data_IF_306813781772
#
_entry.id   IF_306813781772
#
_cell.length_a   1.000
_cell.length_b   1.000
_cell.length_c   1.000
_cell.angle_alpha   90.00
_cell.angle_beta   90.00
_cell.angle_gamma   90.00
#
_symmetry.space_group_name_H-M   'P 1'
#
loop_
_entity.id
_entity.type
_entity.pdbx_description
1 polymer ?
#
# COMPACT_ATOMS: atom_id res chain seq x y z
N UNK A 1 -5.89 -15.20 -18.20
CA UNK A 1 -6.96 -14.15 -17.38
C UNK A 1 -7.33 -13.69 -18.68
N UNK A 2 -8.84 -12.75 -18.89
CA UNK A 2 -9.32 -12.36 -20.19
C UNK A 2 -8.81 -11.24 -20.24
N UNK A 3 -8.80 -10.45 -21.49
CA UNK A 3 -7.86 -9.92 -21.82
C UNK A 3 -9.16 -8.60 -22.34
N UNK A 4 -9.88 -7.63 -21.15
CA UNK A 4 -10.65 -6.83 -21.55
C UNK A 4 -10.62 -5.89 -22.76
N UNK A 5 -9.34 -5.03 -22.76
CA UNK A 5 -9.10 -4.35 -23.62
C UNK A 5 -9.44 -4.92 -25.39
N UNK A 6 -8.80 -6.09 -25.08
CA UNK A 6 -9.31 -6.86 -26.41
C UNK A 6 -10.58 -7.30 -26.78
N UNK A 7 -11.03 -8.00 -25.84
CA UNK A 7 -13.14 -8.32 -26.34
C UNK A 7 -13.61 -6.89 -26.09
N UNK A 8 -13.27 -5.88 -26.10
CA UNK A 8 -14.65 -4.65 -25.57
C UNK A 8 -13.86 -3.81 -26.72
N UNK A 9 -12.23 -3.28 -27.32
CA UNK A 9 -11.83 -2.45 -27.55
C UNK A 9 -11.31 -2.79 -28.95
N UNK A 10 -11.00 -4.18 -28.86
CA UNK A 10 -10.38 -4.32 -30.15
C UNK A 10 -8.45 -4.23 -29.83
N UNK A 11 -7.87 -4.20 -28.92
CA UNK A 11 -6.25 -3.91 -28.40
C UNK A 11 -6.29 -5.34 -28.23
N UNK A 12 -4.84 -5.72 -29.43
CA UNK A 12 -4.31 -6.98 -29.24
C UNK A 12 -3.43 -7.30 -27.58
N UNK A 13 -3.33 -8.26 -27.64
CA UNK A 13 -2.65 -8.35 -26.40
C UNK A 13 -0.76 -7.89 -26.30
N UNK A 14 -1.09 -8.29 -27.13
CA UNK A 14 0.86 -7.62 -27.52
C UNK A 14 0.49 -5.62 -27.78
N UNK A 15 -0.03 -5.50 -27.73
CA UNK A 15 -0.53 -3.64 -28.10
C UNK A 15 -0.41 -3.64 -26.07
N UNK A 16 -1.19 -4.20 -25.51
CA UNK A 16 -1.34 -3.84 -23.74
C UNK A 16 -0.09 -3.95 -23.21
N UNK A 17 0.22 -5.59 -23.26
CA UNK A 17 1.98 -5.75 -22.46
C UNK A 17 3.11 -4.92 -23.15
N UNK A 18 2.94 -3.96 -24.63
CA UNK A 18 3.48 -2.82 -24.95
C UNK A 18 3.44 -1.57 -23.64
N UNK A 19 2.19 -1.49 -24.09
CA UNK A 19 1.68 -0.07 -22.81
C UNK A 19 2.08 -0.33 -21.69
N UNK A 20 2.07 -1.70 -20.92
CA UNK A 20 2.42 -2.20 -19.95
C UNK A 20 4.05 -2.10 -19.09
N UNK A 21 4.63 -2.66 -20.35
CA UNK A 21 6.43 -2.50 -19.97
C UNK A 21 6.62 -1.09 -20.31
N UNK A 22 5.95 0.00 -21.28
CA UNK A 22 5.89 1.34 -21.39
C UNK A 22 5.97 1.95 -19.83
N UNK A 23 4.79 1.92 -19.22
CA UNK A 23 4.38 2.69 -18.03
C UNK A 23 5.23 2.26 -16.89
N UNK A 24 5.62 1.00 -16.95
CA UNK A 24 6.49 0.61 -16.05
C UNK A 24 8.00 1.17 -16.03
N UNK A 25 8.09 1.00 -17.80
CA UNK A 25 9.77 1.78 -17.67
C UNK A 25 9.82 3.52 -17.42
N UNK A 26 8.49 4.03 -17.42
CA UNK A 26 7.76 5.06 -16.73
C UNK A 26 8.42 5.60 -15.73
N UNK A 27 7.53 4.76 -14.88
CA UNK A 27 7.91 4.63 -13.41
C UNK A 27 8.57 4.61 -12.17
N UNK A 28 8.99 3.08 -13.11
CA UNK A 28 9.84 2.78 -12.08
C UNK A 28 11.47 2.64 -12.95
N UNK A 29 11.78 3.06 -14.23
CA UNK A 29 13.20 2.62 -14.23
C UNK A 29 13.81 3.92 -15.05
N UNK A 30 13.04 4.58 -15.32
CA UNK A 30 13.68 5.82 -16.49
C UNK A 30 13.63 6.85 -15.35
N UNK A 31 15.00 7.40 -15.23
CA UNK A 31 15.77 8.32 -14.13
C UNK A 31 14.44 9.81 -14.35
N UNK A 32 14.70 10.00 -15.63
CA UNK A 32 13.98 11.40 -15.42
C UNK A 32 12.53 11.59 -14.76
N UNK A 33 11.67 10.32 -14.87
CA UNK A 33 10.15 10.45 -14.39
C UNK A 33 10.04 9.65 -13.20
N UNK A 34 10.71 8.19 -12.71
CA UNK A 34 10.36 7.43 -12.17
C UNK A 34 10.10 7.78 -10.48
N UNK A 35 9.28 6.82 -10.01
CA UNK A 35 8.69 7.46 -8.61
C UNK A 35 9.60 6.63 -7.82
N UNK A 36 9.95 5.30 -8.40
CA UNK A 36 10.72 4.39 -7.35
C UNK A 36 11.94 4.20 -7.16
N UNK A 37 12.39 4.29 -5.91
CA UNK A 37 13.61 4.28 -5.67
C UNK A 37 14.34 3.45 -4.65
N UNK A 38 15.68 3.09 -4.83
CA UNK A 38 16.46 2.14 -4.24
C UNK A 38 17.03 2.83 -3.29
N UNK A 39 17.29 1.95 -2.26
CA UNK A 39 18.05 2.55 -1.18
C UNK A 39 19.34 1.34 -0.83
N UNK A 40 20.35 2.01 -0.35
CA UNK A 40 21.33 0.87 0.43
C UNK A 40 21.36 -0.51 0.87
N UNK A 41 20.50 -0.39 1.88
CA UNK A 41 20.14 -1.57 2.82
C UNK A 41 18.84 -2.56 2.24
N UNK A 42 18.67 -2.34 0.76
CA UNK A 42 18.11 -3.46 -0.09
C UNK A 42 16.93 -3.54 0.24
N UNK A 43 16.19 -2.09 0.52
CA UNK A 43 14.52 -1.87 0.21
C UNK A 43 14.35 -0.64 -0.86
N UNK A 44 13.50 -0.40 -0.81
CA UNK A 44 12.92 0.54 -1.94
C UNK A 44 11.78 1.37 -1.30
N UNK A 45 11.30 2.67 -1.90
CA UNK A 45 10.22 3.16 -1.61
C UNK A 45 9.33 3.90 -3.07
N UNK A 46 8.33 4.35 -3.05
CA UNK A 46 7.50 5.19 -4.19
C UNK A 46 7.69 6.31 -3.32
N UNK A 47 8.18 7.03 -4.20
CA UNK A 47 8.37 8.95 -4.10
C UNK A 47 7.43 9.87 -4.21
N UNK A 48 6.60 10.57 -3.33
CA UNK A 48 5.67 11.97 -3.53
C UNK A 48 6.37 12.94 -4.28
N UNK A 49 6.28 13.29 -5.59
CA UNK A 49 6.81 14.19 -5.86
C UNK A 49 6.69 15.64 -5.38
N UNK A 50 4.99 15.55 -5.20
CA UNK A 50 4.33 16.93 -4.87
C UNK A 50 4.63 16.87 -3.49
N UNK A 51 4.50 16.81 -2.40
CA UNK A 51 5.08 16.61 -1.06
C UNK A 51 6.65 16.29 -1.16
N UNK A 52 7.06 15.64 -1.60
CA UNK A 52 8.45 15.24 -1.23
C UNK A 52 8.83 14.26 -0.25
N UNK A 53 7.85 13.62 0.08
CA UNK A 53 7.92 12.50 1.23
C UNK A 53 7.38 10.99 0.67
N UNK A 54 7.18 10.01 1.62
CA UNK A 54 6.89 9.06 0.87
C UNK A 54 5.29 8.45 1.88
N UNK A 55 4.66 8.09 0.99
CA UNK A 55 3.40 7.92 1.74
C UNK A 55 2.62 5.96 1.91
N UNK A 56 1.76 5.47 2.49
CA UNK A 56 1.52 4.37 2.74
C UNK A 56 0.33 4.42 1.44
N UNK A 57 0.04 5.44 0.75
CA UNK A 57 -0.47 5.07 -0.78
C UNK A 57 0.52 4.67 -1.56
N UNK A 58 1.45 6.00 -1.90
CA UNK A 58 2.72 5.68 -2.75
C UNK A 58 3.03 4.17 -2.53
N UNK A 59 3.18 3.55 -1.64
CA UNK A 59 3.94 2.36 -1.01
C UNK A 59 2.92 1.52 -1.34
N UNK A 60 1.54 1.43 -0.82
CA UNK A 60 0.92 0.41 -1.33
C UNK A 60 0.36 0.46 -2.99
N UNK A 61 -0.07 1.44 -3.44
CA UNK A 61 0.08 0.99 -4.73
C UNK A 61 1.37 0.26 -5.83
N UNK A 62 2.23 0.78 -5.55
CA UNK A 62 3.95 0.69 -5.77
C UNK A 62 3.85 -1.15 -6.00
N UNK A 63 3.41 -1.76 -4.77
CA UNK A 63 3.28 -3.01 -4.24
C UNK A 63 2.53 -3.82 -4.93
N UNK A 64 1.34 -3.25 -5.27
CA UNK A 64 -0.04 -3.62 -5.76
C UNK A 64 0.55 -3.45 -7.48
N UNK A 65 0.85 -2.43 -8.05
CA UNK A 65 1.46 -2.30 -9.19
C UNK A 65 2.64 -3.65 -9.52
N UNK A 66 3.54 -4.07 -8.42
CA UNK A 66 4.19 -4.95 -8.92
C UNK A 66 3.69 -6.39 -8.78
N UNK A 67 3.02 -6.31 -8.13
CA UNK A 67 2.38 -8.19 -8.20
C UNK A 67 1.43 -7.88 -9.34
N UNK A 68 0.97 -7.40 -9.72
CA UNK A 68 0.02 -7.31 -11.01
C UNK A 68 1.03 -7.58 -12.04
N UNK A 69 2.36 -6.95 -12.23
CA UNK A 69 3.00 -6.90 -13.44
C UNK A 69 4.69 -8.19 -13.17
N UNK A 70 4.23 -9.04 -12.56
CA UNK A 70 5.01 -10.08 -11.84
C UNK A 70 6.28 -9.47 -11.45
N UNK A 71 6.76 -8.57 -10.78
CA UNK A 71 7.99 -8.06 -10.17
C UNK A 71 8.39 -8.02 -8.74
N UNK A 72 8.34 -9.50 -8.29
CA UNK A 72 8.51 -9.85 -7.02
C UNK A 72 9.65 -8.94 -6.40
N UNK A 73 10.44 -9.25 -6.68
CA UNK A 73 11.86 -8.70 -6.43
C UNK A 73 11.81 -7.14 -6.06
N UNK A 74 10.75 -6.16 -6.87
CA UNK A 74 10.58 -4.44 -6.52
C UNK A 74 9.79 -4.60 -5.56
N UNK A 75 8.43 -5.57 -5.23
CA UNK A 75 7.27 -5.58 -3.95
C UNK A 75 7.87 -5.86 -2.72
N UNK A 76 8.94 -6.78 -2.80
CA UNK A 76 9.90 -7.47 -1.62
C UNK A 76 10.68 -6.23 -1.26
N UNK A 77 11.41 -5.18 -1.92
CA UNK A 77 11.85 -4.30 -1.66
C UNK A 77 11.03 -2.99 -1.11
N UNK A 78 9.88 -2.62 -1.40
CA UNK A 78 8.77 -2.07 -1.28
C UNK A 78 7.81 -2.09 -0.09
N UNK A 79 8.10 -3.39 0.62
CA UNK A 79 7.47 -4.53 1.55
C UNK A 79 8.43 -4.09 2.75
N UNK A 80 9.53 -4.41 2.27
CA UNK A 80 10.67 -4.33 3.64
C UNK A 80 11.04 -3.02 4.10
N UNK A 81 10.60 -1.42 3.13
CA UNK A 81 11.14 -0.23 3.18
C UNK A 81 9.83 -0.03 4.58
N UNK A 82 8.59 -0.19 4.14
CA UNK A 82 7.28 -0.17 5.30
C UNK A 82 7.44 -0.90 6.12
N UNK A 83 7.63 -2.13 6.04
CA UNK A 83 8.27 -2.69 7.59
C UNK A 83 8.87 -1.82 8.33
N UNK A 84 10.07 -1.60 8.26
CA UNK A 84 11.41 -0.89 8.42
C UNK A 84 10.85 0.28 8.72
N UNK A 85 10.48 1.01 8.21
CA UNK A 85 10.75 2.71 8.98
C UNK A 85 9.01 3.21 8.38
N UNK A 86 7.97 2.49 8.17
CA UNK A 86 6.45 2.71 8.44
C UNK A 86 6.08 2.08 9.77
N UNK A 87 5.81 0.95 10.16
CA UNK A 87 5.37 0.18 11.09
C UNK A 87 5.47 0.42 12.37
N UNK A 88 4.44 1.01 13.04
CA UNK A 88 4.65 1.17 14.02
C UNK A 88 4.95 -0.44 14.86
N UNK A 89 6.00 -0.82 16.08
CA UNK A 89 6.17 -1.82 16.59
C UNK A 89 5.73 -1.82 18.06
N UNK A 90 5.75 -0.70 18.59
CA UNK A 90 5.32 -0.22 20.25
C UNK A 90 4.15 1.04 20.07
N UNK A 91 3.36 1.11 21.29
CA UNK A 91 2.70 2.20 21.40
C UNK A 91 1.49 1.97 20.99
N UNK A 92 0.47 3.22 20.98
CA UNK A 92 -0.62 3.21 20.88
C UNK A 92 -1.40 2.56 19.53
N UNK A 93 -0.21 2.65 18.72
CA UNK A 93 0.01 3.08 16.80
C UNK A 93 0.53 1.68 16.85
N UNK A 94 0.79 1.04 17.51
CA UNK A 94 1.20 -0.44 17.26
C UNK A 94 0.74 -1.27 16.41
N UNK A 95 1.66 -2.10 15.52
CA UNK A 95 0.64 -2.86 14.55
C UNK A 95 0.19 -2.10 12.96
N UNK A 96 -0.30 -0.70 13.23
CA UNK A 96 0.08 0.05 12.22
C UNK A 96 0.77 0.67 12.08
N UNK A 97 0.57 1.76 10.06
CA UNK A 97 2.24 2.18 9.37
C UNK A 97 1.71 3.51 9.69
N UNK A 98 3.09 4.27 9.91
CA UNK A 98 2.87 5.78 10.04
C UNK A 98 2.20 5.85 8.52
N UNK A 99 1.38 7.36 8.12
CA UNK A 99 1.08 7.52 6.58
C UNK A 99 1.65 7.76 5.66
N UNK A 100 2.82 8.84 6.46
CA UNK A 100 4.26 8.86 5.79
C UNK A 100 5.69 9.30 6.54
N UNK A 101 6.54 9.10 5.76
CA UNK A 101 8.12 9.60 6.27
C UNK A 101 8.75 10.22 5.28
N UNK A 102 9.65 10.26 5.74
CA UNK A 102 10.61 11.12 4.78
C UNK A 102 11.73 9.96 4.08
N UNK A 103 12.41 10.35 2.87
CA UNK A 103 12.75 9.21 1.79
C UNK A 103 14.12 8.71 3.16
N UNK A 104 13.99 8.90 3.82
CA UNK A 104 15.32 8.30 4.90
C UNK A 104 14.55 7.47 6.09
N UNK A 105 13.02 7.26 5.57
CA UNK A 105 12.78 6.55 7.06
C UNK A 105 12.34 7.25 8.26
N UNK A 106 12.27 8.30 8.71
CA UNK A 106 11.85 9.74 9.45
C UNK A 106 10.75 9.53 9.43
N UNK A 107 9.58 8.92 10.61
CA UNK A 107 8.23 9.76 10.80
C UNK A 107 7.68 10.51 10.71
N UNK A 108 7.07 11.32 10.06
CA UNK A 108 7.08 13.18 10.29
C UNK A 108 6.14 13.41 11.01
N UNK A 109 6.50 14.31 11.56
CA UNK A 109 5.07 14.76 12.61
C UNK A 109 5.81 14.03 14.28
N UNK A 110 5.08 14.71 15.17
CA UNK A 110 5.11 13.82 16.59
C UNK A 110 4.63 12.67 16.52
N UNK A 111 3.62 11.78 16.25
CA UNK A 111 2.87 10.88 16.22
C UNK A 111 2.36 9.97 15.04
N UNK A 112 2.23 10.60 13.54
CA UNK A 112 1.71 10.21 12.37
C UNK A 112 0.55 8.64 12.78
N UNK A 113 -0.56 9.30 12.39
CA UNK A 113 -1.73 8.18 12.27
C UNK A 113 -1.37 7.66 11.14
N UNK A 114 -1.66 6.07 10.65
CA UNK A 114 -2.02 5.59 9.69
C UNK A 114 -3.10 6.50 8.74
N UNK A 115 -3.04 5.72 7.68
CA UNK A 115 -4.48 6.07 6.22
C UNK A 115 -4.92 4.46 6.11
N UNK A 116 -6.12 4.29 6.00
CA UNK A 116 -6.58 3.15 5.88
C UNK A 116 -6.93 2.74 4.94
N UNK A 117 -6.70 3.55 3.79
CA UNK A 117 -6.69 3.17 2.33
C UNK A 117 -4.82 2.39 2.30
N UNK A 118 -3.87 3.24 2.66
CA UNK A 118 -2.39 2.72 3.05
C UNK A 118 -2.59 1.45 3.64
N UNK A 119 -3.47 0.61 4.57
CA UNK A 119 -3.17 -0.61 5.47
C UNK A 119 -4.01 -1.07 4.53
N UNK A 120 -5.10 -0.97 4.24
CA UNK A 120 -5.96 -2.13 2.69
C UNK A 120 -5.09 -3.02 1.89
N UNK A 121 -4.58 -1.77 1.08
CA UNK A 121 -3.68 -1.64 0.23
C UNK A 121 -2.75 -2.68 0.25
N UNK A 122 -1.66 -2.49 1.55
CA UNK A 122 -0.94 -3.41 1.51
C UNK A 122 -1.43 -4.88 1.87
N UNK A 123 -2.27 -5.33 2.66
CA UNK A 123 -3.42 -6.07 3.41
C UNK A 123 -3.62 -6.86 1.74
N UNK A 124 -4.53 -6.36 0.86
CA UNK A 124 -4.62 -6.82 -0.33
C UNK A 124 -3.31 -7.12 -1.32
N UNK A 125 -2.13 -6.43 -1.51
CA UNK A 125 -1.45 -6.90 -2.53
C UNK A 125 -0.80 -7.93 -1.58
N UNK A 126 -0.16 -8.38 -0.27
CA UNK A 126 -0.05 -9.24 0.04
C UNK A 126 -1.01 -10.87 -0.06
N UNK A 127 -1.83 -10.35 0.00
CA UNK A 127 -2.71 -11.94 -0.79
C UNK A 127 -2.90 -11.88 -1.80
N UNK A 128 -2.57 -11.06 -2.89
CA UNK A 128 -2.10 -11.40 -4.01
C UNK A 128 -0.97 -11.33 -4.28
N UNK A 129 -0.05 -11.30 -3.93
CA UNK A 129 1.50 -11.71 -3.43
C UNK A 129 1.55 -13.54 -3.43
N UNK A 130 0.77 -13.77 -2.10
CA UNK A 130 0.60 -14.73 -1.71
C UNK A 130 0.01 -15.49 -2.98
N UNK A 131 -1.07 -15.27 -3.79
CA UNK A 131 -1.71 -16.54 -4.91
C UNK A 131 -0.41 -16.19 -5.92
N UNK A 132 -0.05 -15.21 -6.50
CA UNK A 132 1.23 -15.27 -7.58
C UNK A 132 2.19 -15.65 -7.10
N UNK A 133 2.71 -15.98 -6.20
CA UNK A 133 4.37 -16.41 -5.69
C UNK A 133 4.27 -17.33 -4.68
N UNK A 134 3.28 -17.50 -3.45
CA UNK A 134 3.43 -18.76 -2.68
C UNK A 134 3.85 -17.84 -1.89
N UNK A 135 4.28 -18.49 -0.82
CA UNK A 135 4.24 -17.92 0.68
C UNK A 135 5.88 -18.39 1.29
N UNK A 136 6.40 -19.37 0.41
CA UNK A 136 7.78 -20.27 0.88
C UNK A 136 9.28 -19.19 0.51
N UNK A 137 9.38 -18.16 -0.37
CA UNK A 137 10.21 -17.47 -0.25
C UNK A 137 10.50 -16.58 0.59
N UNK A 138 11.07 -15.12 0.52
CA UNK A 138 11.41 -14.30 1.33
C UNK A 138 10.53 -13.99 2.21
N UNK A 139 9.27 -13.92 2.12
CA UNK A 139 8.67 -13.55 2.92
C UNK A 139 7.19 -14.59 2.77
N UNK A 140 6.43 -14.91 3.98
CA UNK A 140 5.23 -15.56 3.74
C UNK A 140 4.26 -14.64 3.80
N UNK A 141 3.72 -14.28 2.15
CA UNK A 141 3.02 -13.21 2.15
C UNK A 141 1.52 -13.02 2.77
N UNK A 142 1.17 -13.93 2.97
CA UNK A 142 -0.20 -14.34 3.55
C UNK A 142 -0.17 -14.19 5.19
N UNK A 143 0.89 -14.88 5.99
CA UNK A 143 1.27 -14.27 7.31
C UNK A 143 1.25 -13.36 7.48
N UNK A 144 1.68 -12.64 6.62
CA UNK A 144 2.17 -10.67 6.98
C UNK A 144 0.56 -10.39 6.62
N UNK A 145 0.20 -10.73 5.59
CA UNK A 145 -1.07 -9.70 5.52
C UNK A 145 -2.25 -10.23 6.50
N UNK A 146 -2.18 -11.51 7.40
CA UNK A 146 -3.28 -11.64 8.12
C UNK A 146 -2.57 -10.97 9.44
N UNK A 147 -1.20 -11.04 9.72
CA UNK A 147 -0.75 -10.12 10.57
C UNK A 147 -1.48 -8.91 10.25
N UNK A 148 -1.12 -8.02 9.48
CA UNK A 148 -2.09 -6.88 9.83
C UNK A 148 -3.26 -6.84 9.60
N UNK A 149 -4.31 -7.49 9.29
CA UNK A 149 -5.79 -8.11 8.96
C UNK A 149 -5.67 -7.86 10.95
N UNK A 150 -5.27 -8.86 11.31
CA UNK A 150 -5.27 -8.74 12.96
C UNK A 150 -5.46 -7.71 13.53
N UNK A 151 -3.95 -7.20 13.59
CA UNK A 151 -3.70 -5.67 14.38
C UNK A 151 -4.72 -4.86 13.89
N UNK A 152 -5.07 -4.40 12.50
CA UNK A 152 -6.26 -3.61 12.70
C UNK A 152 -7.19 -3.79 12.90
N UNK A 153 -7.78 -5.00 13.25
CA UNK A 153 -8.86 -5.38 13.89
C UNK A 153 -8.96 -5.59 15.49
N UNK A 154 -8.38 -5.77 16.11
CA UNK A 154 -7.90 -6.03 17.37
C UNK A 154 -7.78 -4.92 18.16
N UNK A 155 -8.05 -3.51 18.04
CA UNK A 155 -7.95 -2.10 18.87
C UNK A 155 -9.53 -2.02 18.89
N UNK A 156 -9.18 -1.92 20.80
CA UNK A 156 -10.62 -1.48 21.76
C UNK A 156 -10.63 -0.08 22.19
N UNK A 157 -10.14 0.72 21.59
CA UNK A 157 -10.54 2.10 21.94
C UNK A 157 -10.04 2.50 23.07
N UNK A 158 -9.21 1.80 23.86
CA UNK A 158 -8.47 2.05 25.53
C UNK A 158 -7.02 3.15 25.08
N UNK A 159 -6.77 3.48 24.01
CA UNK A 159 -5.77 3.94 23.60
C UNK A 159 -6.31 5.65 22.91
N UNK A 160 -7.54 5.38 23.00
CA UNK A 160 -8.01 6.43 21.72
C UNK A 160 -7.78 5.90 20.37
N UNK A 161 -7.64 4.74 19.69
CA UNK A 161 -7.14 3.82 18.79
C UNK A 161 -8.45 2.96 18.89
N UNK A 162 -9.01 2.37 17.31
CA UNK A 162 -9.98 1.73 17.10
C UNK A 162 -9.82 0.75 16.29
N UNK A 163 -11.12 0.05 15.73
CA UNK A 163 -10.67 -0.76 14.78
C UNK A 163 -10.73 -0.28 13.38
N UNK A 164 -10.05 -0.37 12.07
CA UNK A 164 -10.00 0.25 10.81
C UNK A 164 -11.22 -0.15 10.18
N UNK A 165 -11.83 -1.15 10.59
CA UNK A 165 -13.47 -1.21 9.92
C UNK A 165 -14.22 -1.64 11.52
N UNK A 166 -15.39 -0.33 11.13
CA UNK A 166 -16.48 -0.31 12.40
C UNK A 166 -17.12 -2.00 12.47
N UNK A 167 -17.17 -1.92 13.77
CA UNK A 167 -17.98 -3.74 13.99
C UNK A 167 -19.12 -3.41 13.53
N UNK A 168 -20.05 -2.62 13.83
CA UNK A 168 -21.55 -2.46 13.24
C UNK A 168 -21.93 -2.11 11.81
N UNK A 169 -21.26 -1.34 11.13
CA UNK A 169 -21.44 -0.77 9.89
C UNK A 169 -20.74 -1.60 9.19
N UNK A 170 -19.84 -2.52 9.39
CA UNK A 170 -18.69 -2.98 8.44
C UNK A 170 -18.04 -1.57 7.38
N UNK A 171 -18.08 -0.23 7.52
CA UNK A 171 -17.40 0.67 7.09
C UNK A 171 -16.44 0.67 7.56
N UNK A 172 -14.94 1.00 6.67
CA UNK A 172 -13.87 1.63 6.59
C UNK A 172 -13.96 2.90 7.62
N UNK A 173 -12.62 3.26 8.70
CA UNK A 173 -13.02 4.54 9.13
C UNK A 173 -11.68 5.34 8.23
N UNK A 174 -12.18 6.56 8.26
CA UNK A 174 -10.71 7.35 7.32
C UNK A 174 -9.48 7.55 8.31
N UNK A 175 -9.57 7.51 9.58
CA UNK A 175 -8.62 6.96 10.98
C UNK A 175 -9.15 6.91 11.95
N UNK A 176 -8.35 5.49 12.44
CA UNK A 176 -8.56 4.94 13.98
C UNK A 176 -8.86 5.73 15.08
N UNK A 177 -8.21 6.73 14.97
CA UNK A 177 -8.34 7.51 16.11
C UNK A 177 -9.66 8.66 16.15
N UNK A 178 -10.86 8.69 15.47
CA UNK A 178 -11.84 8.92 15.33
C UNK A 178 -12.69 8.43 14.77
N UNK A 179 -13.97 8.30 15.22
CA UNK A 179 -14.84 7.39 14.26
C UNK A 179 -15.78 8.31 13.20
N UNK A 180 -15.09 8.67 12.21
CA UNK A 180 -15.13 9.43 11.13
C UNK A 180 -15.37 7.90 10.07
N UNK A 181 -17.08 7.66 9.46
CA UNK A 181 -16.54 6.56 8.69
C UNK A 181 -16.36 6.93 6.77
N UNK A 182 -15.71 6.20 6.63
CA UNK A 182 -15.24 6.10 5.15
C UNK A 182 -15.35 6.95 4.17
N UNK A 183 -14.37 7.14 3.60
CA UNK A 183 -13.49 8.76 2.41
C UNK A 183 -14.55 8.37 1.49
N UNK A 184 -15.43 7.26 1.04
CA UNK A 184 -16.59 7.52 0.09
C UNK A 184 -17.57 8.24 0.86
N UNK A 185 -17.82 8.53 2.14
CA UNK A 185 -18.80 9.41 2.63
C UNK A 185 -18.63 10.52 3.30
N UNK A 186 -17.48 10.82 2.72
CA UNK A 186 -16.78 12.19 3.70
C UNK A 186 -16.83 13.04 1.98
N UNK A 187 -16.10 12.71 1.36
CA UNK A 187 -16.13 13.21 -0.13
C UNK A 187 -17.59 13.28 -0.52
N UNK A 188 -17.59 14.56 -1.01
CA UNK A 188 -18.70 15.37 -1.89
C UNK A 188 -18.38 14.41 -2.86
N UNK A 189 -20.14 13.57 -3.01
CA UNK A 189 -20.30 13.24 -4.59
C UNK A 189 -20.40 14.02 -5.76
N UNK A 190 -19.50 13.89 -6.99
CA UNK A 190 -19.81 14.78 -8.07
C UNK A 190 -21.35 14.87 -8.55
N UNK A 191 -22.17 14.11 -7.63
CA UNK A 191 -23.53 14.13 -7.58
C UNK A 191 -23.82 14.75 -7.07
N UNK A 192 -23.98 15.70 -5.81
CA UNK A 192 -24.30 16.75 -5.03
C UNK A 192 -23.81 18.19 -5.43
#
# INVERSE_FOLDING_TARGET
>A
YRNLFNEYLGISQQQTDRKMEQIWNHFFVNEKTKVYYESDDNTAYIYDTGNQDVRTEGMSYGMMICVQLDKQAEFDKLWRWAKKYMLYTSGKWSGYYAWHCTPRGVKIGKEPSCASDGEIYFITSLFFASHRWGNDGAYDYNQEAQKILKDVMSKDGSQGVYNLFNTESKLVTFVPEKVYYCLLYTSPSPRD
#
